data_IF_228245052802
#
_entry.id   IF_228245052802
#
_cell.length_a   1.000
_cell.length_b   1.000
_cell.length_c   1.000
_cell.angle_alpha   90.00
_cell.angle_beta   90.00
_cell.angle_gamma   90.00
#
_symmetry.space_group_name_H-M   'P 1'
#
loop_
_entity.id
_entity.type
_entity.pdbx_description
1 polymer ?
#
# COMPACT_ATOMS: atom_id res chain seq x y z
N UNK A 1 44.51 -29.44 -4.64
CA UNK A 1 44.49 -27.66 -5.13
C UNK A 1 43.50 -28.09 -5.54
N UNK A 2 42.21 -27.08 -4.49
CA UNK A 2 40.53 -26.95 -4.66
C UNK A 2 40.60 -26.02 -5.90
N UNK A 3 39.21 -26.66 -6.60
CA UNK A 3 38.66 -25.49 -7.43
C UNK A 3 36.97 -26.17 -7.05
N UNK A 4 36.49 -25.13 -6.31
CA UNK A 4 35.19 -24.45 -5.95
C UNK A 4 34.53 -24.33 -7.11
N UNK A 5 33.04 -24.40 -7.67
CA UNK A 5 33.00 -23.42 -8.70
C UNK A 5 32.57 -22.57 -8.14
N UNK A 6 32.45 -21.28 -8.50
CA UNK A 6 32.03 -19.93 -8.43
C UNK A 6 30.46 -20.02 -8.36
N UNK A 7 29.37 -19.81 -7.69
CA UNK A 7 27.94 -19.14 -8.20
C UNK A 7 28.04 -18.52 -8.54
N UNK A 8 26.78 -19.13 -9.64
CA UNK A 8 26.69 -17.43 -10.64
C UNK A 8 25.59 -16.35 -9.41
N UNK A 9 26.28 -14.91 -9.56
CA UNK A 9 25.81 -13.87 -8.66
C UNK A 9 24.55 -13.87 -9.61
N UNK A 10 23.22 -13.70 -8.71
CA UNK A 10 22.28 -13.46 -10.18
C UNK A 10 22.22 -12.21 -10.45
N UNK A 11 22.66 -11.50 -11.83
CA UNK A 11 22.35 -10.59 -12.66
C UNK A 11 21.18 -9.97 -12.44
N UNK A 12 21.14 -9.19 -11.68
CA UNK A 12 19.81 -8.33 -11.12
C UNK A 12 19.85 -7.09 -12.88
N UNK A 13 18.57 -7.58 -13.36
CA UNK A 13 19.11 -7.02 -14.87
C UNK A 13 18.99 -5.35 -14.67
N UNK A 14 19.38 -5.10 -15.69
CA UNK A 14 19.18 -3.30 -15.58
C UNK A 14 17.97 -2.85 -15.64
N UNK A 15 17.89 -1.53 -14.54
CA UNK A 15 16.38 -1.48 -14.76
C UNK A 15 15.14 -1.42 -15.52
N UNK A 16 14.11 -1.59 -15.59
CA UNK A 16 13.26 -1.78 -16.91
C UNK A 16 13.31 -0.24 -16.95
N UNK A 17 12.97 0.41 -17.89
CA UNK A 17 12.20 1.40 -18.47
C UNK A 17 11.09 1.59 -18.21
N UNK A 18 10.10 1.90 -17.31
CA UNK A 18 8.77 1.50 -17.23
C UNK A 18 8.13 3.00 -17.78
N UNK A 19 8.81 3.80 -18.16
CA UNK A 19 8.44 4.78 -19.08
C UNK A 19 7.79 6.05 -18.30
N UNK A 20 7.70 7.33 -19.24
CA UNK A 20 7.03 8.57 -18.70
C UNK A 20 5.54 8.64 -18.04
N UNK A 21 5.02 9.50 -16.79
CA UNK A 21 4.23 9.52 -16.49
C UNK A 21 4.05 11.30 -16.31
N UNK A 22 2.78 12.03 -16.55
CA UNK A 22 2.60 13.10 -15.92
C UNK A 22 2.43 13.46 -14.48
N UNK A 23 1.76 12.17 -13.83
CA UNK A 23 1.76 11.69 -12.32
C UNK A 23 1.91 10.30 -11.90
N UNK A 24 2.59 10.57 -11.15
CA UNK A 24 3.37 9.08 -10.96
C UNK A 24 2.58 9.19 -8.74
N UNK A 25 1.55 8.20 -8.87
CA UNK A 25 1.28 8.27 -7.42
C UNK A 25 1.90 6.90 -6.62
N UNK A 26 1.86 7.31 -5.63
CA UNK A 26 2.73 6.56 -4.85
C UNK A 26 1.82 5.90 -4.02
N UNK A 27 0.85 4.46 -3.57
CA UNK A 27 -0.06 3.72 -3.02
C UNK A 27 -1.39 3.90 -3.68
N UNK A 28 -2.08 2.73 -2.98
CA UNK A 28 -3.13 2.51 -3.62
C UNK A 28 -4.30 2.60 -2.76
N UNK A 29 -4.13 3.13 -1.63
CA UNK A 29 -4.75 3.12 -0.35
C UNK A 29 -6.12 4.57 -0.28
N UNK A 30 -6.15 5.08 0.29
CA UNK A 30 -7.56 6.10 0.17
C UNK A 30 -7.32 7.26 -0.71
N UNK A 31 -6.09 7.63 0.18
CA UNK A 31 -5.48 9.10 -0.73
C UNK A 31 -5.16 8.56 -2.06
N UNK A 32 -4.42 7.30 -2.27
CA UNK A 32 -3.91 7.57 -4.05
C UNK A 32 -5.35 7.60 -5.28
N UNK A 33 -6.35 6.62 -4.13
CA UNK A 33 -7.66 6.50 -4.88
C UNK A 33 -8.26 7.93 -5.11
N UNK A 34 -8.80 8.71 -4.32
CA UNK A 34 -8.82 10.10 -3.83
C UNK A 34 -7.83 10.81 -4.94
N UNK A 35 -7.18 10.99 -4.95
CA UNK A 35 -5.82 11.57 -6.22
C UNK A 35 -6.14 11.15 -7.63
N UNK A 36 -6.44 10.04 -7.70
CA UNK A 36 -6.25 9.30 -8.97
C UNK A 36 -7.88 9.39 -9.96
N UNK A 37 -8.74 10.09 -8.70
CA UNK A 37 -9.73 9.93 -9.43
C UNK A 37 -10.14 11.49 -9.84
N UNK A 38 -9.50 12.68 -8.63
CA UNK A 38 -9.44 14.02 -9.01
C UNK A 38 -8.53 14.62 -10.24
N UNK A 39 -7.33 13.76 -10.57
CA UNK A 39 -6.66 13.60 -11.95
C UNK A 39 -7.24 13.27 -12.93
N UNK A 40 -8.38 12.36 -12.76
CA UNK A 40 -9.34 12.09 -13.75
C UNK A 40 -10.48 12.62 -14.35
N UNK A 41 -10.89 13.40 -13.40
CA UNK A 41 -11.97 13.95 -13.45
C UNK A 41 -11.85 15.41 -13.70
N UNK A 42 -10.94 16.29 -13.29
CA UNK A 42 -10.01 17.55 -13.36
C UNK A 42 -9.26 17.85 -15.24
N UNK A 43 -8.68 16.78 -15.04
CA UNK A 43 -7.61 17.01 -16.36
C UNK A 43 -7.63 15.35 -16.91
N UNK A 44 -8.87 15.45 -18.01
CA UNK A 44 -8.72 14.56 -18.82
C UNK A 44 -7.76 14.46 -20.56
N UNK A 45 -6.70 13.34 -20.74
CA UNK A 45 -6.03 13.25 -20.77
C UNK A 45 -4.44 13.08 -20.47
N UNK A 46 -4.49 13.61 -18.99
CA UNK A 46 -3.53 13.35 -18.35
C UNK A 46 -2.76 11.66 -18.30
N UNK A 47 -2.00 11.29 -18.36
CA UNK A 47 -1.63 9.94 -18.34
C UNK A 47 -0.83 9.70 -16.76
N UNK A 48 -1.31 9.31 -16.11
CA UNK A 48 -0.58 8.64 -15.09
C UNK A 48 -0.90 7.06 -14.21
N UNK A 49 0.14 6.80 -13.18
CA UNK A 49 0.15 5.52 -12.95
C UNK A 49 0.12 5.59 -11.62
N UNK A 50 -0.80 4.35 -10.98
CA UNK A 50 -0.64 4.32 -9.26
C UNK A 50 0.56 2.80 -8.96
N UNK A 51 1.70 3.34 -8.19
CA UNK A 51 2.32 2.29 -7.79
C UNK A 51 2.45 1.81 -6.52
N UNK A 52 1.34 0.33 -6.26
CA UNK A 52 0.90 -0.39 -5.14
C UNK A 52 1.96 -1.09 -4.86
N UNK A 53 2.68 -1.24 -3.36
CA UNK A 53 3.65 -2.27 -3.25
C UNK A 53 2.58 -3.71 -2.84
N UNK A 54 1.55 -3.56 -2.45
CA UNK A 54 0.89 -5.15 -2.35
C UNK A 54 0.61 -5.52 -3.42
N UNK A 55 -0.31 -6.60 -3.81
CA UNK A 55 -0.96 -7.29 -4.60
C UNK A 55 -2.71 -6.76 -4.78
N UNK A 56 -3.11 -5.90 -3.73
CA UNK A 56 -4.12 -5.67 -3.29
C UNK A 56 -4.74 -4.42 -3.45
N UNK A 57 -5.80 -3.57 -3.51
CA UNK A 57 -5.69 -2.22 -3.40
C UNK A 57 -6.87 -1.88 -1.66
N UNK A 58 -5.99 -0.99 -1.00
CA UNK A 58 -6.97 -1.07 0.30
C UNK A 58 -6.13 0.23 1.47
N UNK A 59 -4.56 -0.25 0.54
CA UNK A 59 -3.76 0.69 2.17
C UNK A 59 -3.90 0.28 3.36
N UNK A 60 -4.36 1.12 4.40
CA UNK A 60 -4.17 0.53 5.89
C UNK A 60 -5.40 -0.46 6.08
N UNK A 61 -6.17 -0.80 5.34
CA UNK A 61 -7.66 -1.63 5.45
C UNK A 61 -7.09 -3.26 4.97
N UNK A 62 -5.95 -3.13 3.82
CA UNK A 62 -4.71 -4.09 3.64
C UNK A 62 -3.71 -4.75 4.59
N UNK A 63 -3.41 -4.16 4.98
CA UNK A 63 -2.55 -4.32 6.05
C UNK A 63 -2.93 -4.48 7.24
N UNK A 64 -3.41 -4.06 7.82
CA UNK A 64 -4.55 -4.76 9.23
C UNK A 64 -5.79 -5.63 8.76
N UNK A 65 -5.39 -6.76 9.18
CA UNK A 65 -6.34 -7.84 8.76
C UNK A 65 -6.82 -8.85 10.34
N UNK A 66 -6.29 -8.57 11.48
CA UNK A 66 -6.76 -8.86 12.59
C UNK A 66 -8.40 -8.79 12.91
N UNK A 67 -8.95 -9.65 13.52
CA UNK A 67 -10.41 -9.82 14.20
C UNK A 67 -10.63 -8.78 14.74
N UNK A 68 -12.04 -7.83 14.27
CA UNK A 68 -12.47 -6.71 15.02
C UNK A 68 -11.83 -5.42 14.22
N UNK A 69 -10.86 -5.49 13.82
CA UNK A 69 -10.06 -3.93 13.03
C UNK A 69 -11.46 -3.20 12.25
N UNK A 70 -11.75 -1.89 12.17
CA UNK A 70 -12.62 -0.86 12.06
C UNK A 70 -12.21 0.46 11.81
N UNK A 71 -12.79 1.33 11.44
CA UNK A 71 -12.68 2.84 11.52
C UNK A 71 -12.97 3.30 12.73
N UNK A 72 -12.45 4.40 13.31
CA UNK A 72 -13.07 4.89 14.68
C UNK A 72 -13.76 5.97 13.92
N UNK A 73 -13.59 6.65 12.74
CA UNK A 73 -14.43 7.83 12.04
C UNK A 73 -15.87 6.91 11.74
N UNK A 74 -16.97 7.78 11.45
CA UNK A 74 -17.80 7.58 10.76
C UNK A 74 -17.62 7.14 9.17
N UNK A 75 -18.01 6.32 8.65
CA UNK A 75 -17.75 5.55 7.43
C UNK A 75 -18.26 6.92 6.36
N UNK A 76 -19.29 7.41 7.20
CA UNK A 76 -19.93 8.78 6.22
C UNK A 76 -19.05 9.61 5.97
N UNK A 77 -17.76 10.01 7.00
CA UNK A 77 -17.03 11.28 6.77
C UNK A 77 -15.80 10.57 6.53
N UNK A 78 -15.68 9.56 6.03
CA UNK A 78 -14.06 8.43 5.45
C UNK A 78 -14.55 8.35 4.31
N UNK A 79 -15.66 7.86 3.57
CA UNK A 79 -16.14 8.05 2.01
C UNK A 79 -15.55 8.92 1.18
N UNK A 80 -15.35 8.48 -0.01
CA UNK A 80 -15.40 9.26 -0.97
C UNK A 80 -16.71 10.28 -0.98
N UNK A 81 -16.70 12.12 -0.97
CA UNK A 81 -18.08 12.26 -1.29
C UNK A 81 -18.41 12.75 -2.81
N UNK A 82 -17.95 11.58 -3.38
CA UNK A 82 -18.33 11.47 -5.10
C UNK A 82 -18.75 9.93 -4.94
N UNK A 83 -18.65 9.28 -4.23
CA UNK A 83 -19.24 7.89 -3.89
C UNK A 83 -19.64 7.75 -2.40
N UNK A 84 -20.66 8.16 -2.37
CA UNK A 84 -20.96 8.06 -0.83
C UNK A 84 -21.41 6.41 -0.45
N UNK A 85 -20.91 5.78 0.56
CA UNK A 85 -21.27 5.03 1.08
C UNK A 85 -22.96 4.47 1.33
N UNK A 86 -23.34 3.43 0.95
CA UNK A 86 -24.34 2.58 0.80
C UNK A 86 -24.55 1.47 1.65
N UNK A 87 -23.85 1.18 2.68
CA UNK A 87 -24.20 0.29 3.77
C UNK A 87 -25.28 0.99 4.76
N UNK A 88 -25.57 -0.14 5.61
CA UNK A 88 -26.24 0.53 6.92
C UNK A 88 -25.39 0.53 8.06
N UNK A 89 -24.32 0.28 7.69
CA UNK A 89 -23.32 0.28 9.13
C UNK A 89 -22.97 1.74 9.01
N UNK A 90 -22.94 2.49 10.31
CA UNK A 90 -22.10 3.60 10.37
C UNK A 90 -20.50 3.42 10.95
N UNK A 91 -19.78 2.20 11.24
CA UNK A 91 -18.97 1.98 11.87
C UNK A 91 -18.46 0.82 10.95
N UNK A 92 -17.57 1.01 9.91
CA UNK A 92 -17.65 -0.11 8.55
C UNK A 92 -16.10 -0.78 9.58
N UNK A 93 -16.23 -2.33 9.32
CA UNK A 93 -14.80 -2.86 9.12
C UNK A 93 -13.81 -2.96 8.11
N UNK A 94 -12.81 -3.43 8.59
CA UNK A 94 -11.76 -3.35 7.27
C UNK A 94 -11.64 -4.01 5.96
N UNK A 95 -12.62 -4.92 5.94
CA UNK A 95 -12.82 -6.18 4.95
C UNK A 95 -13.91 -4.78 4.18
N UNK A 96 -14.68 -4.18 4.56
CA UNK A 96 -15.98 -3.79 3.58
C UNK A 96 -15.33 -2.28 3.32
N UNK A 97 -14.52 -1.29 4.48
CA UNK A 97 -13.60 -0.45 3.22
C UNK A 97 -13.18 -0.78 2.30
N UNK A 98 -12.24 -1.49 2.35
CA UNK A 98 -11.72 -2.71 1.22
C UNK A 98 -12.61 -2.21 -0.02
N UNK A 99 -13.55 -3.25 0.05
CA UNK A 99 -14.51 -3.72 -0.37
C UNK A 99 -14.95 -2.45 -1.31
N UNK A 100 -15.44 -1.62 -0.61
CA UNK A 100 -15.58 -0.40 -1.03
C UNK A 100 -14.49 0.44 -2.09
N UNK A 101 -13.43 0.92 -1.60
CA UNK A 101 -12.16 1.02 -1.98
C UNK A 101 -12.25 0.51 -3.60
N UNK A 102 -12.33 -0.66 -3.86
CA UNK A 102 -11.49 -1.68 -5.01
C UNK A 102 -13.18 -1.05 -5.71
N UNK A 103 -14.19 -1.34 -5.30
CA UNK A 103 -15.52 -1.54 -6.09
C UNK A 103 -15.45 0.32 -6.47
N UNK A 104 -14.88 1.08 -5.69
CA UNK A 104 -14.77 3.06 -6.19
C UNK A 104 -13.98 2.47 -7.45
N UNK A 105 -12.44 1.79 -7.02
CA UNK A 105 -11.53 2.45 -8.19
C UNK A 105 -11.95 1.06 -9.72
N UNK A 106 -12.54 0.06 -9.64
CA UNK A 106 -13.20 -0.27 -10.63
C UNK A 106 -14.44 0.50 -11.43
N UNK A 107 -15.11 1.23 -10.63
CA UNK A 107 -16.10 1.87 -11.67
C UNK A 107 -15.77 3.08 -12.39
N UNK A 108 -14.96 3.76 -11.44
CA UNK A 108 -14.03 5.21 -12.30
C UNK A 108 -12.67 4.68 -13.39
N UNK A 109 -12.93 3.06 -13.67
CA UNK A 109 -11.54 2.77 -14.48
C UNK A 109 -10.12 3.02 -14.07
N UNK A 110 -10.18 3.33 -12.24
CA UNK A 110 -8.05 3.73 -12.13
C UNK A 110 -8.23 2.64 -11.56
N UNK A 111 -8.60 1.42 -11.10
CA UNK A 111 -7.81 -0.31 -11.35
C UNK A 111 -6.75 -0.31 -12.46
N UNK A 112 -7.60 -0.03 -13.91
CA UNK A 112 -6.27 -0.09 -14.52
C UNK A 112 -4.76 0.58 -15.00
N UNK A 113 -4.95 1.55 -13.77
CA UNK A 113 -3.45 2.50 -14.02
C UNK A 113 -2.77 1.67 -12.87
N UNK A 114 -2.94 1.10 -12.04
CA UNK A 114 -2.63 0.36 -10.82
C UNK A 114 -1.30 -0.43 -11.60
N UNK A 115 -0.39 -0.36 -10.65
CA UNK A 115 0.36 -1.62 -10.74
C UNK A 115 1.07 -1.85 -9.05
N UNK A 116 0.39 -3.43 -9.21
CA UNK A 116 0.55 -4.16 -7.96
C UNK A 116 2.01 -4.66 -7.67
N UNK A 117 2.30 -4.90 -6.62
CA UNK A 117 3.71 -5.66 -6.44
C UNK A 117 4.67 -4.86 -6.71
N UNK A 118 4.59 -2.89 -6.41
CA UNK A 118 5.43 -2.40 -7.12
C UNK A 118 5.93 -1.71 -5.79
N UNK A 119 7.18 -2.10 -5.53
CA UNK A 119 7.71 -1.08 -4.26
C UNK A 119 8.74 -0.18 -4.45
N UNK A 120 8.04 1.22 -4.34
CA UNK A 120 8.97 2.38 -4.35
C UNK A 120 10.25 2.41 -3.60
N UNK A 121 11.37 2.73 -4.21
CA UNK A 121 12.34 2.67 -3.20
C UNK A 121 12.71 4.08 -3.09
N UNK A 122 12.63 4.78 -4.25
CA UNK A 122 13.34 5.82 -4.55
C UNK A 122 12.98 7.17 -5.15
N UNK A 123 12.67 8.60 -5.13
CA UNK A 123 12.28 9.63 -6.01
C UNK A 123 13.14 10.34 -5.50
N UNK A 124 13.31 10.86 -7.10
CA UNK A 124 14.74 11.73 -7.18
C UNK A 124 14.53 12.74 -8.16
N UNK A 125 14.51 14.30 -7.66
CA UNK A 125 14.60 14.94 -8.42
C UNK A 125 15.76 15.21 -9.08
N UNK A 126 15.36 15.88 -10.74
CA UNK A 126 16.53 16.86 -11.39
C UNK A 126 16.36 17.55 -11.97
N UNK A 127 16.94 18.62 -11.97
CA UNK A 127 16.34 19.94 -12.09
C UNK A 127 16.55 20.73 -13.86
N UNK A 128 17.74 19.83 -14.41
CA UNK A 128 18.15 19.64 -16.11
C UNK A 128 17.05 19.29 -16.20
N UNK A 129 15.77 18.11 -16.10
CA UNK A 129 14.79 17.28 -17.27
C UNK A 129 13.40 18.44 -16.39
N UNK A 130 13.57 18.92 -15.10
CA UNK A 130 12.16 19.54 -14.56
C UNK A 130 11.45 18.22 -14.27
N UNK A 131 12.07 16.80 -13.87
CA UNK A 131 11.42 15.77 -14.05
C UNK A 131 12.00 14.52 -12.69
N UNK A 132 10.85 13.99 -12.15
CA UNK A 132 11.39 12.89 -10.76
C UNK A 132 11.60 11.41 -11.31
N UNK A 133 12.67 11.04 -11.24
CA UNK A 133 13.05 9.52 -11.38
C UNK A 133 12.59 8.75 -10.07
N UNK A 134 11.63 8.20 -10.62
CA UNK A 134 11.32 7.44 -9.26
C UNK A 134 11.92 5.83 -9.57
N UNK A 135 12.52 5.19 -9.01
CA UNK A 135 13.56 4.12 -8.73
C UNK A 135 12.32 2.83 -7.56
N UNK A 136 11.73 1.83 -8.71
CA UNK A 136 10.63 0.59 -7.63
C UNK A 136 11.41 -0.74 -8.20
N UNK A 137 10.88 -1.79 -7.31
CA UNK A 137 11.18 -3.07 -7.46
C UNK A 137 9.73 -3.49 -8.04
N UNK A 138 9.29 -3.85 -8.95
CA UNK A 138 8.22 -4.37 -9.55
C UNK A 138 8.03 -6.25 -9.89
N UNK A 139 7.42 -7.13 -9.32
CA UNK A 139 7.36 -8.46 -8.96
C UNK A 139 8.81 -8.55 -9.19
N UNK A 140 9.60 -8.18 -8.31
CA UNK A 140 10.92 -8.62 -7.64
C UNK A 140 11.89 -7.83 -9.21
N UNK A 141 11.43 -7.32 -9.92
CA UNK A 141 12.82 -6.96 -10.76
C UNK A 141 12.86 -5.33 -10.45
N UNK A 142 14.28 -5.02 -10.67
CA UNK A 142 14.13 -3.42 -10.65
C UNK A 142 13.52 -2.24 -11.98
N UNK A 143 12.64 -1.54 -11.53
CA UNK A 143 12.15 -0.64 -12.78
C UNK A 143 11.85 0.85 -12.52
N UNK A 144 12.24 1.67 -13.38
CA UNK A 144 12.08 3.10 -13.32
C UNK A 144 11.58 3.65 -13.93
N UNK A 145 11.01 4.75 -12.92
CA UNK A 145 9.75 5.73 -13.80
C UNK A 145 9.92 7.32 -14.07
N UNK A 146 9.41 7.81 -14.71
CA UNK A 146 9.82 9.43 -14.77
C UNK A 146 8.53 10.14 -14.78
N UNK A 147 8.26 11.23 -14.11
CA UNK A 147 7.68 11.81 -13.71
C UNK A 147 7.46 13.41 -13.71
N UNK A 148 6.68 14.51 -14.18
CA UNK A 148 6.60 15.56 -13.72
C UNK A 148 5.78 15.75 -12.17
N UNK A 149 5.12 15.04 -11.64
CA UNK A 149 4.21 15.40 -10.61
C UNK A 149 4.20 13.95 -9.93
N UNK A 150 4.76 13.97 -8.38
CA UNK A 150 4.66 12.95 -7.53
C UNK A 150 3.88 13.33 -6.61
N UNK A 151 2.58 12.07 -6.36
CA UNK A 151 1.65 12.25 -5.15
C UNK A 151 1.90 10.63 -4.28
N UNK A 152 2.27 11.46 -3.08
CA UNK A 152 2.82 10.31 -2.05
C UNK A 152 1.43 9.98 -1.28
N UNK A 153 0.47 8.97 -1.41
CA UNK A 153 -0.36 8.18 -1.02
C UNK A 153 0.03 6.99 -0.13
N UNK A 154 1.56 7.28 0.11
CA UNK A 154 2.29 6.02 0.56
C UNK A 154 1.77 5.29 1.94
N UNK A 155 1.20 6.07 3.28
CA UNK A 155 0.54 5.83 4.13
C UNK A 155 1.76 6.35 5.20
N UNK A 156 1.49 6.34 6.63
CA UNK A 156 2.29 6.39 7.59
C UNK A 156 2.47 5.78 8.44
N UNK A 157 2.27 4.15 8.32
CA UNK A 157 2.41 3.20 9.18
C UNK A 157 3.33 2.51 8.76
N UNK A 158 4.62 1.99 9.58
CA UNK A 158 5.53 0.95 9.25
C UNK A 158 5.19 -0.30 8.81
N UNK A 159 5.15 -0.59 7.25
CA UNK A 159 4.48 -1.94 6.63
C UNK A 159 5.47 -3.12 7.11
N UNK A 160 6.36 -2.97 7.30
CA UNK A 160 7.42 -3.70 7.16
C UNK A 160 7.30 -4.43 8.56
N UNK A 161 7.50 -3.61 9.85
CA UNK A 161 7.49 -3.79 11.09
C UNK A 161 6.10 -3.01 12.09
N UNK A 162 5.67 -3.92 12.92
CA UNK A 162 5.29 -2.86 13.90
C UNK A 162 6.03 -2.66 15.20
N UNK A 163 5.65 -1.37 15.94
CA UNK A 163 6.39 -0.97 16.75
C UNK A 163 6.18 -2.25 18.24
N UNK A 164 7.41 -2.41 18.57
CA UNK A 164 7.27 -3.63 19.94
C UNK A 164 8.17 -2.59 20.96
N UNK A 165 7.72 -2.08 22.05
CA UNK A 165 8.53 -1.83 22.89
C UNK A 165 9.06 -2.38 23.79
N UNK A 166 10.48 -2.18 23.93
CA UNK A 166 11.25 -2.56 25.15
C UNK A 166 10.83 -2.44 26.17
N UNK A 167 10.58 -4.14 27.02
CA UNK A 167 10.28 -4.06 28.70
C UNK A 167 11.37 -4.45 29.28
N UNK A 168 11.87 -3.94 30.06
CA UNK A 168 12.93 -4.10 31.16
C UNK A 168 13.02 -5.90 31.67
N UNK A 169 11.62 -6.70 32.20
CA UNK A 169 11.29 -7.52 32.11
C UNK A 169 11.24 -8.50 31.45
N UNK A 170 11.08 -8.40 30.29
CA UNK A 170 10.64 -8.83 29.18
C UNK A 170 11.33 -10.46 28.80
N UNK A 171 12.27 -10.99 29.19
CA UNK A 171 13.38 -11.76 29.34
C UNK A 171 12.42 -12.72 30.36
N UNK A 172 11.55 -12.38 31.18
CA UNK A 172 11.05 -13.60 32.52
C UNK A 172 9.85 -13.35 32.83
N UNK A 173 8.77 -13.19 31.17
CA UNK A 173 7.61 -13.68 31.28
C UNK A 173 7.00 -14.65 29.99
N UNK A 174 6.23 -15.71 30.82
CA UNK A 174 5.60 -16.48 30.20
C UNK A 174 4.07 -16.65 29.59
N UNK A 175 4.16 -14.92 29.45
CA UNK A 175 2.89 -14.40 28.89
C UNK A 175 2.50 -14.38 27.77
N UNK A 176 1.59 -14.55 26.48
CA UNK A 176 1.89 -14.37 25.12
C UNK A 176 1.61 -12.85 24.83
N UNK A 177 3.02 -12.14 24.15
CA UNK A 177 3.27 -10.97 23.57
C UNK A 177 1.83 -10.62 22.85
N UNK A 178 0.98 -9.53 22.45
CA UNK A 178 0.15 -9.11 22.04
C UNK A 178 0.86 -7.81 21.15
N UNK A 179 1.37 -8.12 20.53
CA UNK A 179 2.38 -7.28 18.89
C UNK A 179 0.98 -7.75 17.97
N UNK A 180 0.63 -6.02 17.52
CA UNK A 180 0.41 -5.65 16.22
C UNK A 180 1.02 -6.55 15.17
N UNK A 181 0.51 -7.52 14.62
CA UNK A 181 1.50 -8.21 13.66
C UNK A 181 1.07 -8.30 12.22
N UNK A 182 1.90 -7.86 11.58
CA UNK A 182 1.34 -6.89 9.55
C UNK A 182 1.13 -8.35 8.74
N UNK A 183 0.98 -10.03 9.53
CA UNK A 183 0.48 -10.98 8.75
C UNK A 183 0.07 -11.61 8.93
N UNK A 184 -0.77 -12.87 8.01
CA UNK A 184 -2.04 -13.90 8.10
C UNK A 184 -1.60 -14.47 9.41
N UNK A 185 -1.59 -14.47 10.86
CA UNK A 185 -2.29 -15.24 11.36
C UNK A 185 -3.59 -15.99 11.65
N UNK A 186 -4.24 -16.90 11.47
CA UNK A 186 -4.92 -17.54 11.85
C UNK A 186 -5.31 -17.30 13.78
N UNK A 187 -6.18 -16.47 14.11
CA UNK A 187 -6.58 -16.59 15.50
C UNK A 187 -7.31 -17.35 16.29
N UNK A 188 -7.14 -18.43 16.46
CA UNK A 188 -8.12 -19.27 17.46
C UNK A 188 -8.07 -18.55 19.16
N UNK A 189 -8.85 -17.97 19.60
CA UNK A 189 -8.89 -17.89 20.86
C UNK A 189 -9.88 -18.52 21.70
N UNK A 190 -9.62 -19.40 22.34
CA UNK A 190 -11.09 -20.15 23.28
C UNK A 190 -11.57 -19.29 23.76
N UNK A 191 -13.08 -19.59 23.55
CA UNK A 191 -13.34 -18.76 24.69
C UNK A 191 -13.67 -17.86 25.98
N UNK A 192 -12.86 -17.14 26.80
CA UNK A 192 -12.89 -16.94 28.02
C UNK A 192 -14.03 -16.52 28.58
N UNK A 193 -15.35 -17.06 29.43
CA UNK A 193 -16.14 -15.95 30.26
C UNK A 193 -15.59 -15.05 31.13
N UNK A 194 -16.23 -13.93 30.92
CA UNK A 194 -16.59 -12.97 31.79
C UNK A 194 -17.27 -13.29 32.80
N UNK A 195 -16.73 -13.30 34.16
CA UNK A 195 -17.57 -13.16 35.39
C UNK A 195 -15.99 -13.02 36.25
#
# INVERSE_FOLDING_TARGET
MTVTPQQAADSVGAPQDAGYFDVVIIGAGISGLGAAYRISERNPGIRYVILERRAQIGGTWDLFRYPGVRSDSSIFTLSFPYEPWTRKEGVADGVHIREYLAATARKYGIDRHIRFNSYVRAADWDSTTDTWTITAEQDGTPATYRARFVFFGSGYYNYDEGYTPEFPASSSSAAPSCTRSTGPRTWTTPARRWW
#
